data_IF_977907809530
#
_entry.id   IF_977907809530
#
_cell.length_a   1.000
_cell.length_b   1.000
_cell.length_c   1.000
_cell.angle_alpha   90.00
_cell.angle_beta   90.00
_cell.angle_gamma   90.00
#
_symmetry.space_group_name_H-M   'P 1'
#
loop_
_entity.id
_entity.type
_entity.pdbx_description
1 polymer ?
#
# COMPACT_ATOMS: atom_id res chain seq x y z
N UNK A 1 -3.43 -28.69 29.73
CA UNK A 1 -1.90 -27.52 29.67
C UNK A 1 -1.60 -28.73 28.98
N UNK A 2 -0.66 -27.75 27.92
CA UNK A 2 0.64 -27.86 26.90
C UNK A 2 -0.50 -27.80 25.56
N UNK A 3 -0.20 -26.81 24.71
CA UNK A 3 0.74 -26.05 24.66
C UNK A 3 1.95 -26.84 23.45
N UNK A 4 1.13 -25.68 22.32
CA UNK A 4 2.15 -25.75 21.14
C UNK A 4 3.06 -26.78 20.18
N UNK A 5 2.38 -27.07 19.30
CA UNK A 5 3.36 -27.34 17.74
C UNK A 5 2.78 -27.51 16.50
N UNK A 6 2.08 -26.84 16.22
CA UNK A 6 2.54 -27.49 14.33
C UNK A 6 1.57 -25.96 13.39
N UNK A 7 2.31 -24.99 13.23
CA UNK A 7 2.28 -24.34 12.36
C UNK A 7 3.57 -24.72 11.52
N UNK A 8 2.90 -25.71 10.33
CA UNK A 8 4.62 -26.23 9.30
C UNK A 8 3.80 -25.10 8.04
N UNK A 9 5.07 -24.35 7.42
CA UNK A 9 5.26 -24.45 6.51
C UNK A 9 4.43 -23.52 5.53
N UNK A 10 4.10 -22.49 5.16
CA UNK A 10 4.22 -21.61 3.83
C UNK A 10 5.76 -21.05 3.38
N UNK A 11 6.81 -21.97 2.96
CA UNK A 11 7.67 -21.36 2.07
C UNK A 11 7.19 -21.16 0.45
N UNK A 12 6.61 -19.55 0.79
CA UNK A 12 6.77 -18.59 -0.66
C UNK A 12 7.64 -18.14 -0.78
N UNK A 13 8.87 -19.24 -1.44
CA UNK A 13 9.79 -18.60 -2.25
C UNK A 13 9.56 -18.08 -3.26
N UNK A 14 9.30 -16.32 -2.96
CA UNK A 14 9.34 -15.25 -3.78
C UNK A 14 10.59 -14.69 -3.75
N UNK A 15 11.29 -15.18 -5.12
CA UNK A 15 12.63 -14.89 -5.55
C UNK A 15 12.67 -13.27 -5.61
N UNK A 16 12.98 -12.13 -4.42
CA UNK A 16 13.08 -10.97 -4.49
C UNK A 16 14.39 -10.07 -5.76
N UNK A 17 14.37 -10.48 -6.46
CA UNK A 17 15.33 -10.31 -7.79
C UNK A 17 15.33 -8.70 -7.14
N UNK A 18 16.27 -8.52 -6.71
CA UNK A 18 17.33 -7.36 -5.92
C UNK A 18 17.70 -6.67 -7.07
N UNK A 19 16.65 -5.80 -7.53
CA UNK A 19 16.71 -5.06 -8.47
C UNK A 19 17.73 -3.57 -8.18
N UNK A 20 19.13 -3.54 -8.07
CA UNK A 20 20.05 -2.65 -7.60
C UNK A 20 19.71 -1.15 -9.11
N UNK A 21 18.34 -0.67 -8.57
CA UNK A 21 18.25 0.29 -9.17
C UNK A 21 19.07 1.56 -8.93
N UNK A 22 20.12 1.96 -9.52
CA UNK A 22 20.93 3.29 -8.90
C UNK A 22 19.99 4.51 -9.60
N UNK A 23 18.94 4.78 -9.14
CA UNK A 23 18.09 5.59 -8.73
C UNK A 23 17.92 7.07 -8.31
N UNK A 24 18.16 7.98 -8.72
CA UNK A 24 18.03 9.40 -7.26
C UNK A 24 16.87 9.35 -6.40
N UNK A 25 16.62 9.91 -5.52
CA UNK A 25 15.09 9.98 -4.65
C UNK A 25 14.51 11.07 -5.75
N UNK A 26 13.21 11.20 -6.12
CA UNK A 26 12.48 12.10 -6.11
C UNK A 26 12.63 13.58 -6.31
N UNK A 27 12.34 14.01 -7.27
CA UNK A 27 12.27 15.78 -6.58
C UNK A 27 12.08 16.09 -5.50
N UNK A 28 12.32 17.03 -4.73
CA UNK A 28 12.17 17.27 -3.01
C UNK A 28 11.35 18.44 -3.41
N UNK A 29 10.30 18.82 -4.45
CA UNK A 29 9.48 19.41 -5.01
C UNK A 29 8.10 19.09 -5.36
N UNK A 30 8.19 18.33 -5.83
CA UNK A 30 7.18 16.84 -5.69
C UNK A 30 6.70 16.65 -4.68
N UNK A 31 5.41 15.90 -5.09
CA UNK A 31 4.87 15.11 -3.50
C UNK A 31 4.17 13.50 -3.89
N UNK A 32 4.76 12.95 -3.94
CA UNK A 32 4.34 11.39 -4.35
C UNK A 32 4.04 11.02 -2.84
N UNK A 33 2.53 10.96 -2.83
CA UNK A 33 1.79 10.15 -2.02
C UNK A 33 0.89 9.09 -2.01
N UNK A 34 0.94 8.03 -1.00
CA UNK A 34 -0.27 6.83 -0.87
C UNK A 34 -0.67 6.89 -0.14
N UNK A 35 -2.38 6.82 -0.29
CA UNK A 35 -3.16 6.77 -0.04
C UNK A 35 -3.60 5.77 0.21
N UNK A 36 -4.34 5.22 1.70
CA UNK A 36 -5.04 3.88 1.80
C UNK A 36 -6.12 3.84 2.70
N UNK A 37 -7.44 3.35 2.22
CA UNK A 37 -8.61 3.49 3.04
C UNK A 37 -9.41 1.96 3.11
N UNK A 38 -9.48 2.15 4.19
CA UNK A 38 -9.80 0.95 4.58
C UNK A 38 -11.36 0.34 4.91
N UNK A 39 -12.03 -0.44 5.15
CA UNK A 39 -13.46 -1.03 6.39
C UNK A 39 -12.95 -2.23 6.48
N UNK A 40 -12.98 -2.35 7.90
CA UNK A 40 -12.94 -3.92 8.27
C UNK A 40 -11.64 -4.76 8.27
N UNK A 41 -10.83 -3.98 7.93
CA UNK A 41 -9.44 -4.91 7.29
C UNK A 41 -8.52 -3.87 7.81
N UNK A 42 -7.69 -4.66 9.01
CA UNK A 42 -6.10 -4.21 8.89
C UNK A 42 -5.05 -4.36 7.71
N UNK A 43 -4.12 -3.31 7.83
CA UNK A 43 -3.27 -3.49 6.62
C UNK A 43 -1.75 -2.81 7.36
N UNK A 44 -0.75 -3.53 6.77
CA UNK A 44 0.83 -3.31 6.93
C UNK A 44 1.01 -2.97 5.31
N UNK A 45 1.97 -2.10 5.47
CA UNK A 45 2.42 -1.56 4.16
C UNK A 45 3.77 -1.47 4.31
N UNK A 46 4.34 -1.88 3.06
CA UNK A 46 6.20 -2.05 3.27
C UNK A 46 6.22 -1.67 1.51
N UNK A 47 7.35 -0.48 1.41
CA UNK A 47 7.82 0.33 0.45
C UNK A 47 9.27 -0.27 -0.43
N UNK A 48 9.66 -0.73 -1.75
CA UNK A 48 10.70 -1.39 -1.74
C UNK A 48 11.46 -2.17 -0.66
N UNK A 49 10.31 -3.39 -0.48
CA UNK A 49 10.70 -4.49 0.66
C UNK A 49 10.40 -3.97 2.25
N UNK A 50 10.59 -2.57 2.61
CA UNK A 50 10.71 -1.81 3.87
C UNK A 50 9.41 -1.80 5.06
N UNK A 51 9.15 -2.20 5.58
CA UNK A 51 7.77 -1.94 6.25
C UNK A 51 8.03 -0.44 7.16
N UNK A 52 6.44 0.16 6.75
CA UNK A 52 6.07 1.44 6.98
C UNK A 52 5.28 1.51 7.76
N UNK A 53 5.52 2.18 9.53
CA UNK A 53 4.59 2.38 10.17
C UNK A 53 3.44 3.19 9.67
N UNK A 54 3.27 3.53 8.18
CA UNK A 54 2.50 4.50 8.20
C UNK A 54 0.94 4.14 8.12
N UNK A 55 0.76 2.97 8.24
CA UNK A 55 -0.64 2.64 8.75
C UNK A 55 -0.77 1.08 10.00
N UNK A 56 0.22 1.34 11.12
CA UNK A 56 0.01 0.53 11.77
C UNK A 56 -0.69 0.98 13.09
N UNK A 57 -2.29 0.74 12.95
CA UNK A 57 -3.21 1.08 13.88
C UNK A 57 -4.52 1.41 13.68
N UNK A 58 -5.28 0.65 14.31
CA UNK A 58 -5.76 0.62 15.59
C UNK A 58 -7.22 0.41 16.44
N UNK A 59 -8.00 0.78 15.74
CA UNK A 59 -9.58 1.26 15.98
C UNK A 59 -10.58 0.33 14.83
N UNK A 60 -11.73 0.17 15.40
CA UNK A 60 -12.95 -0.47 14.71
C UNK A 60 -13.31 0.44 14.02
N UNK A 61 -13.74 -0.55 12.99
CA UNK A 61 -14.25 0.61 11.31
C UNK A 61 -13.66 0.57 10.01
N UNK A 62 -14.20 2.13 9.39
CA UNK A 62 -13.34 2.59 8.41
C UNK A 62 -11.63 3.44 8.84
N UNK A 63 -10.88 3.27 7.88
CA UNK A 63 -9.84 3.95 8.11
C UNK A 63 -9.58 4.52 6.73
N UNK A 64 -8.55 5.93 6.67
CA UNK A 64 -7.98 6.86 6.11
C UNK A 64 -7.08 7.07 6.54
N UNK A 65 -5.31 7.20 5.73
CA UNK A 65 -4.53 7.81 5.72
C UNK A 65 -3.80 7.92 4.95
N UNK A 66 -3.25 9.29 4.71
CA UNK A 66 -2.11 9.56 3.71
C UNK A 66 -0.08 9.67 3.88
N UNK A 67 0.46 9.25 3.26
CA UNK A 67 2.24 9.50 3.52
C UNK A 67 2.97 9.92 2.34
N UNK A 68 3.57 10.87 2.56
CA UNK A 68 4.72 11.06 1.45
C UNK A 68 5.76 9.80 1.64
N UNK A 69 5.79 9.76 0.01
CA UNK A 69 6.43 8.41 -0.57
C UNK A 69 8.49 8.96 -0.54
N UNK A 70 8.58 9.99 -0.93
CA UNK A 70 9.46 10.58 -1.58
C UNK A 70 11.29 10.58 -1.52
N UNK A 71 10.85 10.37 0.33
CA UNK A 71 12.49 9.74 0.73
C UNK A 71 12.40 7.92 0.69
N UNK A 72 11.18 7.47 0.38
CA UNK A 72 11.23 5.86 0.04
C UNK A 72 11.57 5.26 -1.25
N UNK A 73 10.53 5.65 -2.15
CA UNK A 73 11.04 5.60 -3.62
C UNK A 73 11.72 6.29 -4.15
N UNK A 74 12.57 5.59 -4.94
CA UNK A 74 13.71 5.76 -6.57
C UNK A 74 13.50 5.98 -7.76
N UNK A 75 13.84 6.86 -8.09
CA UNK A 75 13.95 6.88 -9.82
C UNK A 75 14.18 5.60 -10.34
N UNK A 76 13.52 4.91 -11.05
CA UNK A 76 13.22 3.60 -12.05
C UNK A 76 12.08 2.39 -10.97
N UNK A 77 12.56 1.46 -11.21
CA UNK A 77 11.49 0.00 -10.66
C UNK A 77 10.92 0.72 -8.90
N UNK A 78 9.71 0.52 -8.32
CA UNK A 78 9.54 0.39 -7.33
C UNK A 78 8.33 -0.47 -6.94
N UNK A 79 8.05 -1.03 -5.80
CA UNK A 79 6.76 -1.41 -5.55
C UNK A 79 6.57 -1.33 -3.84
N UNK A 80 4.91 -1.30 -3.72
CA UNK A 80 4.09 -1.09 -2.43
C UNK A 80 3.70 -2.03 -2.03
N UNK A 81 3.64 -3.07 -1.35
CA UNK A 81 2.74 -4.34 -0.75
C UNK A 81 2.21 -4.11 0.14
N UNK A 82 0.87 -4.13 0.58
CA UNK A 82 -0.24 -4.45 1.33
C UNK A 82 -0.76 -6.06 2.21
N UNK A 83 -0.04 -5.79 3.15
CA UNK A 83 -0.53 -7.19 3.90
C UNK A 83 -1.74 -6.94 4.70
N UNK A 84 -3.05 -7.54 4.39
CA UNK A 84 -4.45 -7.43 4.28
C UNK A 84 -4.57 -8.38 5.57
N UNK A 85 -5.26 -8.18 6.73
CA UNK A 85 -6.51 -9.14 7.43
C UNK A 85 -7.53 -8.77 7.70
N UNK A 86 -8.09 -9.57 7.88
CA UNK A 86 -9.90 -9.46 8.19
C UNK A 86 -9.87 -9.31 9.86
N UNK A 87 -10.46 -7.72 10.21
CA UNK A 87 -10.83 -7.48 11.77
C UNK A 87 -11.70 -8.55 11.86
N UNK A 88 -11.28 -9.29 12.99
CA UNK A 88 -12.90 -10.15 13.87
C UNK A 88 -13.76 -9.16 14.61
N UNK A 89 -14.91 -9.01 14.60
CA UNK A 89 -15.81 -8.60 15.22
C UNK A 89 -16.68 -8.81 15.71
N UNK A 90 -16.45 -10.35 16.22
CA UNK A 90 -16.78 -11.13 17.34
C UNK A 90 -17.76 -12.31 16.40
N UNK A 91 -18.31 -13.04 17.51
CA UNK A 91 -19.14 -14.62 16.76
C UNK A 91 -20.26 -14.32 15.68
N UNK A 92 -20.58 -12.86 15.40
CA UNK A 92 -21.93 -13.10 14.81
C UNK A 92 -21.78 -11.59 13.66
N UNK A 93 -20.36 -10.94 13.55
CA UNK A 93 -20.37 -10.25 12.80
C UNK A 93 -19.65 -10.96 10.80
N UNK A 94 -20.70 -10.29 9.83
CA UNK A 94 -20.40 -10.59 8.66
C UNK A 94 -19.26 -9.38 8.11
N UNK A 95 -17.97 -9.64 8.09
CA UNK A 95 -17.11 -8.67 7.49
C UNK A 95 -17.19 -8.28 6.37
N UNK A 96 -17.52 -7.10 6.16
CA UNK A 96 -17.47 -6.40 4.90
C UNK A 96 -16.19 -5.44 4.67
N UNK A 97 -15.15 -6.28 4.15
CA UNK A 97 -13.75 -5.73 3.93
C UNK A 97 -13.96 -4.94 2.74
N UNK A 98 -13.45 -3.35 3.02
CA UNK A 98 -13.27 -2.85 1.87
C UNK A 98 -11.58 -2.49 1.90
N UNK A 99 -10.92 -2.23 0.69
CA UNK A 99 -9.87 -1.59 0.73
C UNK A 99 -9.31 -0.86 -0.35
N UNK A 100 -8.78 0.35 -0.44
CA UNK A 100 -8.13 0.58 -1.63
C UNK A 100 -7.10 1.60 -1.64
N UNK A 101 -6.17 1.29 -2.02
CA UNK A 101 -4.60 1.99 -2.40
C UNK A 101 -4.60 3.13 -3.37
N UNK A 102 -4.31 4.19 -3.03
CA UNK A 102 -4.30 5.15 -4.59
C UNK A 102 -2.55 5.26 -4.54
N UNK A 103 -1.65 5.43 -5.46
CA UNK A 103 -0.51 6.45 -5.01
C UNK A 103 -0.43 7.53 -6.28
N UNK A 104 -0.25 8.77 -5.77
CA UNK A 104 -0.63 9.93 -6.65
C UNK A 104 0.83 10.56 -6.61
N UNK A 105 0.96 11.99 -7.44
CA UNK A 105 2.15 13.03 -7.87
C UNK A 105 1.23 14.24 -7.67
N UNK A 106 1.57 14.71 -6.83
CA UNK A 106 0.84 16.38 -6.53
C UNK A 106 2.06 17.39 -6.84
N UNK A 107 2.13 18.49 -7.63
CA UNK A 107 2.97 19.18 -8.29
C UNK A 107 3.25 20.34 -7.68
N UNK A 108 1.35 20.22 -6.65
CA UNK A 108 1.20 21.55 -5.58
C UNK A 108 1.29 21.29 -3.89
N UNK A 109 2.55 20.86 -3.54
CA UNK A 109 2.09 20.63 -2.45
C UNK A 109 1.55 19.25 -1.88
N UNK A 110 1.71 19.06 -1.04
CA UNK A 110 0.89 17.15 -0.36
C UNK A 110 -0.54 16.88 -0.51
N UNK A 111 -0.36 15.89 -0.94
CA UNK A 111 -1.69 15.32 -0.99
C UNK A 111 -1.93 14.82 0.56
N UNK A 112 -2.92 15.41 1.38
CA UNK A 112 -3.39 14.64 3.16
C UNK A 112 -4.96 14.76 2.90
N UNK A 113 -5.61 13.32 3.16
CA UNK A 113 -6.66 12.80 3.41
C UNK A 113 -7.83 13.17 2.21
N UNK A 114 -7.28 12.69 1.01
CA UNK A 114 -8.29 13.01 0.27
C UNK A 114 -9.15 11.59 -0.22
N UNK A 115 -10.12 11.15 -0.01
CA UNK A 115 -10.79 9.69 -0.90
C UNK A 115 -10.91 10.18 -2.20
N UNK A 116 -10.44 11.15 -3.17
CA UNK A 116 -10.86 11.31 -4.45
C UNK A 116 -9.42 11.40 -4.82
N UNK A 117 -8.64 10.54 -5.73
CA UNK A 117 -7.78 10.97 -6.45
C UNK A 117 -7.51 12.43 -6.84
N UNK A 118 -6.31 12.80 -6.96
CA UNK A 118 -5.78 14.15 -7.49
C UNK A 118 -5.07 14.41 -8.42
N UNK A 119 -4.54 15.43 -8.55
CA UNK A 119 -3.91 15.71 -10.35
C UNK A 119 -3.46 14.57 -11.07
N UNK A 120 -3.36 13.62 -10.75
CA UNK A 120 -2.02 12.44 -11.28
C UNK A 120 -2.33 10.96 -10.45
N UNK A 121 -2.82 10.53 -10.55
CA UNK A 121 -2.77 8.92 -10.08
C UNK A 121 -2.12 8.47 -11.02
N UNK A 122 -0.97 7.25 -10.63
CA UNK A 122 -0.01 6.26 -10.67
C UNK A 122 -0.56 5.15 -10.60
N UNK A 123 -1.48 4.62 -9.42
CA UNK A 123 -2.30 3.02 -9.38
C UNK A 123 -3.39 3.30 -8.77
N UNK A 124 -4.20 2.70 -8.92
CA UNK A 124 -5.66 2.76 -7.44
C UNK A 124 -5.35 1.46 -7.65
N UNK A 125 -5.98 0.43 -6.84
CA UNK A 125 -5.93 -1.07 -5.98
C UNK A 125 -6.84 -0.95 -5.38
N UNK A 126 -7.85 -1.59 -5.65
CA UNK A 126 -9.27 -1.95 -4.43
C UNK A 126 -9.72 -3.11 -4.51
N UNK A 127 -9.12 -4.43 -3.32
CA UNK A 127 -9.63 -5.78 -3.57
C UNK A 127 -10.34 -6.32 -4.61
N UNK A 128 -10.07 -7.70 -5.13
CA UNK A 128 -11.31 -8.42 -5.80
C UNK A 128 -12.28 -8.92 -4.99
N UNK A 129 -13.31 -9.88 -5.84
CA UNK A 129 -14.15 -10.52 -5.37
C UNK A 129 -13.55 -11.55 -3.85
N UNK A 130 -12.63 -12.37 -4.99
CA UNK A 130 -11.62 -13.27 -4.52
C UNK A 130 -11.35 -13.07 -3.21
N UNK A 131 -10.63 -11.56 -3.39
CA UNK A 131 -9.87 -11.13 -2.02
C UNK A 131 -10.71 -10.74 -1.15
N UNK A 132 -11.72 -10.32 -0.96
CA UNK A 132 -12.56 -9.79 -0.12
C UNK A 132 -13.01 -11.49 0.17
N UNK A 133 -13.58 -12.65 -0.41
CA UNK A 133 -14.08 -13.41 -0.10
C UNK A 133 -13.08 -14.12 0.60
N UNK A 134 -11.68 -13.89 0.35
CA UNK A 134 -11.00 -14.89 1.62
C UNK A 134 -10.97 -14.06 2.81
N UNK A 135 -10.52 -12.64 3.03
CA UNK A 135 -10.60 -11.78 4.40
C UNK A 135 -11.96 -11.90 5.40
N UNK A 136 -12.68 -12.84 4.37
CA UNK A 136 -14.46 -12.59 5.24
C UNK A 136 -13.99 -13.87 5.24
N UNK A 137 -13.09 -15.55 4.99
CA UNK A 137 -13.12 -16.44 5.84
C UNK A 137 -12.12 -16.40 6.53
N UNK A 138 -11.65 -15.51 6.88
CA UNK A 138 -10.55 -15.27 7.98
C UNK A 138 -8.81 -15.24 7.70
N UNK A 139 -8.61 -15.47 6.14
CA UNK A 139 -7.37 -15.58 5.44
C UNK A 139 -6.83 -14.32 5.44
N UNK A 140 -5.35 -14.38 4.95
CA UNK A 140 -4.88 -13.40 4.83
C UNK A 140 -4.49 -12.96 3.66
N UNK A 141 -4.73 -11.91 2.98
CA UNK A 141 -4.27 -11.36 1.52
C UNK A 141 -3.12 -10.09 1.30
N UNK A 142 -2.07 -10.65 0.30
CA UNK A 142 -0.96 -9.78 0.17
C UNK A 142 -1.41 -9.27 -1.12
N UNK A 143 -0.92 -7.82 -1.28
CA UNK A 143 -0.82 -6.92 -2.58
C UNK A 143 -0.14 -6.85 -2.85
N UNK A 144 0.68 -6.82 -4.09
CA UNK A 144 2.02 -5.82 -4.48
C UNK A 144 1.49 -5.41 -5.96
N UNK A 145 1.79 -3.97 -5.81
CA UNK A 145 1.58 -3.20 -6.83
C UNK A 145 3.41 -2.77 -7.26
N UNK A 146 3.50 -2.97 -8.76
CA UNK A 146 4.62 -2.29 -8.75
C UNK A 146 4.37 -1.22 -10.14
N UNK A 147 5.63 -0.19 -9.60
CA UNK A 147 5.30 1.05 -10.52
C UNK A 147 6.69 1.64 -10.68
N UNK A 148 7.04 2.13 -11.83
CA UNK A 148 7.78 3.07 -12.46
C UNK A 148 8.03 4.54 -12.27
N UNK A 149 9.50 4.97 -11.91
CA UNK A 149 9.40 6.67 -11.47
C UNK A 149 10.31 6.77 -12.52
N UNK A 150 10.42 7.97 -12.96
CA UNK A 150 10.87 8.50 -14.39
C UNK A 150 10.97 9.92 -13.65
N UNK A 151 12.11 10.32 -13.33
CA UNK A 151 12.41 11.78 -12.99
C UNK A 151 12.74 12.82 -14.18
N UNK A 152 12.58 12.12 -15.71
CA UNK A 152 12.45 12.88 -16.76
C UNK A 152 10.84 13.15 -16.86
N UNK A 153 10.45 12.25 -16.61
CA UNK A 153 8.56 12.09 -17.12
C UNK A 153 8.18 13.08 -16.19
N UNK A 154 8.62 13.07 -14.89
CA UNK A 154 8.08 14.01 -13.89
C UNK A 154 8.64 15.29 -13.71
N UNK A 155 9.82 16.11 -14.28
CA UNK A 155 10.00 17.18 -14.38
C UNK A 155 9.68 17.66 -15.83
N UNK A 156 9.36 16.74 -16.62
CA UNK A 156 8.50 17.34 -17.73
C UNK A 156 7.03 17.61 -17.43
N UNK A 157 6.26 16.91 -16.98
CA UNK A 157 5.31 16.91 -15.66
C UNK A 157 5.25 18.49 -15.01
N UNK A 158 6.06 18.86 -14.53
CA UNK A 158 6.57 20.49 -13.70
C UNK A 158 6.55 21.34 -15.23
N UNK A 159 7.31 21.33 -15.95
CA UNK A 159 7.16 22.48 -16.81
C UNK A 159 5.97 22.32 -17.47
N UNK A 160 4.96 21.62 -17.79
CA UNK A 160 3.81 21.66 -18.67
C UNK A 160 2.85 22.58 -17.44
N UNK A 161 2.95 22.99 -16.35
CA UNK A 161 2.17 24.05 -15.25
C UNK A 161 2.36 25.27 -15.85
#
# INVERSE_FOLDING_TARGET
MNLMKLIRALLGTGAALMLSACGGPVPSDMFLTLSVSTRDVAVKTAINGKPSDFLSGGEEGSMTASAPLNNTVKEGENEATFLLSGRDHGDDGVIDAAFLATLEIAVKGEIVDTLEPGERMIFSRELTEEEAAALAGGESVTITERFTVSRAALEEMKAGE
#
